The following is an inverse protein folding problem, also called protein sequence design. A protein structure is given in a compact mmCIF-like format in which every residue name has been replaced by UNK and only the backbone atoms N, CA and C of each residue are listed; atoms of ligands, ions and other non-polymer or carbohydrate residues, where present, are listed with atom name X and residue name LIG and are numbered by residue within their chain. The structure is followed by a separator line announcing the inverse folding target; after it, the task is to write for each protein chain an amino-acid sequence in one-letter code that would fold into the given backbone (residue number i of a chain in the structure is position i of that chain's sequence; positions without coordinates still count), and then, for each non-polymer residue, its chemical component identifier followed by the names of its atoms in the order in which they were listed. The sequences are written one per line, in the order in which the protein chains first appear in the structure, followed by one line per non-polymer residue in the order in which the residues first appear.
data_IF_967743988796
#
_entry.id   IF_967743988796
#
_cell.length_a   1.000
_cell.length_b   1.000
_cell.length_c   1.000
_cell.angle_alpha   90.00
_cell.angle_beta   90.00
_cell.angle_gamma   90.00
#
_symmetry.space_group_name_H-M   'P 1'
#
loop_
_entity.id
_entity.type
_entity.pdbx_description
1 polymer ?
#
# COMPACT_ATOMS: atom_id res chain seq x y z
N UNK A 1 66.47 -49.36 0.35
CA UNK A 1 65.80 -48.95 -0.44
C UNK A 1 64.37 -48.51 -0.08
N UNK A 2 63.69 -47.62 0.69
CA UNK A 2 62.36 -47.22 0.95
C UNK A 2 61.92 -45.87 1.00
N UNK A 3 63.09 -44.85 0.66
CA UNK A 3 62.83 -43.37 1.07
C UNK A 3 62.44 -43.03 0.08
N UNK A 4 62.58 -43.29 -1.69
CA UNK A 4 61.85 -42.14 -2.50
C UNK A 4 60.70 -42.50 -3.15
N UNK A 5 59.77 -43.56 -2.42
CA UNK A 5 58.37 -43.20 -3.50
C UNK A 5 57.04 -42.25 -2.91
N UNK A 6 57.64 -42.53 -1.61
CA UNK A 6 56.47 -41.28 -1.36
C UNK A 6 56.67 -40.21 -1.23
N UNK A 7 57.71 -39.05 -1.61
CA UNK A 7 58.10 -38.05 -2.18
C UNK A 7 57.39 -37.54 -3.60
N UNK A 8 57.01 -38.71 -4.57
CA UNK A 8 56.86 -38.24 -5.78
C UNK A 8 55.03 -38.31 -6.05
N UNK A 9 54.46 -38.97 -4.68
CA UNK A 9 53.01 -38.81 -4.93
C UNK A 9 52.59 -37.64 -4.48
N UNK A 10 53.30 -36.47 -3.71
CA UNK A 10 52.73 -35.20 -2.73
C UNK A 10 52.99 -34.09 -4.13
N UNK A 11 53.77 -34.23 -4.99
CA UNK A 11 53.69 -33.33 -6.26
C UNK A 11 52.27 -33.59 -7.12
N UNK A 12 51.76 -34.44 -7.21
CA UNK A 12 50.86 -34.75 -8.59
C UNK A 12 49.87 -34.29 -7.47
N UNK A 13 49.36 -34.55 -6.57
CA UNK A 13 47.66 -33.84 -6.05
C UNK A 13 47.84 -32.21 -5.73
N UNK A 14 48.65 -31.51 -5.60
CA UNK A 14 48.99 -30.32 -5.62
C UNK A 14 48.59 -29.65 -6.97
N UNK A 15 49.14 -30.16 -8.17
CA UNK A 15 49.08 -29.38 -9.64
C UNK A 15 47.20 -29.81 -9.54
N UNK A 16 46.64 -31.15 -9.53
CA UNK A 16 45.06 -31.37 -9.72
C UNK A 16 44.07 -29.93 -9.41
N UNK A 17 44.34 -30.07 -7.99
CA UNK A 17 43.63 -29.11 -7.21
C UNK A 17 43.50 -27.63 -7.45
N UNK A 18 44.38 -26.93 -8.15
CA UNK A 18 44.54 -25.51 -8.86
C UNK A 18 43.87 -25.15 -9.99
N UNK A 19 43.26 -26.61 -10.61
CA UNK A 19 42.61 -26.53 -11.89
C UNK A 19 41.14 -26.33 -11.89
N UNK A 20 40.85 -26.35 -10.42
CA UNK A 20 39.48 -26.61 -9.94
C UNK A 20 38.62 -25.49 -9.65
N UNK A 21 39.57 -24.37 -9.28
CA UNK A 21 39.17 -23.63 -8.30
C UNK A 21 38.56 -22.26 -9.32
N UNK A 22 38.46 -22.08 -10.64
CA UNK A 22 38.77 -21.01 -11.71
C UNK A 22 37.11 -21.22 -12.30
N UNK A 23 36.32 -22.34 -11.78
CA UNK A 23 34.84 -22.09 -12.26
C UNK A 23 33.69 -22.00 -11.94
N UNK A 24 34.16 -21.68 -10.51
CA UNK A 24 33.13 -20.94 -9.64
C UNK A 24 32.40 -18.95 -10.36
N UNK A 25 32.14 -19.29 -11.44
CA UNK A 25 31.46 -18.16 -12.02
C UNK A 25 30.34 -17.62 -11.12
N UNK A 26 30.78 -16.13 -11.16
CA UNK A 26 29.46 -15.70 -10.11
C UNK A 26 28.01 -15.61 -10.72
N UNK A 27 27.82 -16.43 -10.31
CA UNK A 27 25.71 -17.16 -10.25
C UNK A 27 25.14 -15.56 -9.66
N UNK A 28 25.48 -14.12 -9.82
CA UNK A 28 24.33 -12.85 -9.54
C UNK A 28 23.06 -13.83 -9.75
N UNK A 29 22.81 -14.82 -8.66
CA UNK A 29 20.95 -15.10 -8.08
C UNK A 29 20.60 -14.08 -8.45
N UNK A 30 18.93 -14.03 -8.34
CA UNK A 30 18.19 -12.90 -8.97
C UNK A 30 18.20 -12.05 -7.14
N UNK A 31 18.71 -10.99 -7.06
CA UNK A 31 18.64 -10.25 -6.04
C UNK A 31 17.50 -10.05 -5.10
N UNK A 32 17.22 -11.18 -4.14
CA UNK A 32 15.91 -10.74 -3.64
C UNK A 32 15.91 -9.39 -3.00
N UNK A 33 15.40 -8.64 -3.99
CA UNK A 33 14.69 -7.46 -3.24
C UNK A 33 14.24 -7.63 -1.85
N UNK A 34 14.86 -7.86 -0.44
CA UNK A 34 14.40 -7.52 1.03
C UNK A 34 14.30 -6.52 0.61
N UNK A 35 12.80 -5.91 0.68
CA UNK A 35 12.36 -4.33 0.75
C UNK A 35 12.56 -4.51 2.37
N UNK A 36 13.28 -4.05 2.90
CA UNK A 36 13.46 -3.03 4.03
C UNK A 36 12.08 -2.64 4.57
N UNK A 37 11.48 -3.68 5.58
CA UNK A 37 10.38 -3.41 6.44
C UNK A 37 10.67 -2.04 6.87
N UNK A 38 10.35 -0.81 6.01
CA UNK A 38 9.73 0.65 6.61
C UNK A 38 9.06 0.56 7.82
N UNK A 39 9.38 1.34 8.65
CA UNK A 39 8.54 1.65 10.13
C UNK A 39 7.56 2.59 10.26
N UNK A 40 7.06 2.65 8.63
CA UNK A 40 6.24 4.05 7.99
C UNK A 40 5.11 3.83 8.67
N UNK A 41 4.30 4.78 9.07
CA UNK A 41 2.80 4.12 9.13
C UNK A 41 2.27 4.57 7.96
N UNK A 42 1.17 3.95 7.14
CA UNK A 42 0.90 4.04 5.85
C UNK A 42 -0.01 5.54 5.48
N UNK A 43 0.03 6.19 4.23
CA UNK A 43 -0.92 6.48 4.09
C UNK A 43 -2.86 5.89 4.11
N UNK A 44 -3.26 6.19 3.82
CA UNK A 44 -4.55 5.65 3.68
C UNK A 44 -5.37 6.21 2.54
N UNK A 45 -5.66 5.90 1.55
CA UNK A 45 -6.61 6.16 0.44
C UNK A 45 -8.20 5.54 0.29
N UNK A 46 -9.16 6.74 0.64
CA UNK A 46 -10.81 5.91 0.46
C UNK A 46 -11.11 5.83 -0.63
N UNK A 47 -11.51 5.06 -0.80
CA UNK A 47 -12.40 4.95 -2.15
C UNK A 47 -13.83 5.18 -2.28
N UNK A 48 -15.55 5.30 -2.26
CA UNK A 48 -16.34 4.65 -2.19
C UNK A 48 -16.96 3.49 -2.94
N UNK A 49 -16.38 3.73 -4.11
CA UNK A 49 -17.16 2.96 -5.34
C UNK A 49 -15.67 1.85 -5.73
N UNK A 50 -16.01 0.44 -6.56
CA UNK A 50 -15.03 0.17 -6.88
C UNK A 50 -14.38 0.51 -7.81
N UNK A 51 -14.76 1.31 -8.51
CA UNK A 51 -14.33 2.31 -9.53
C UNK A 51 -13.05 3.38 -9.17
N UNK A 52 -13.71 4.32 -8.05
CA UNK A 52 -12.63 5.26 -7.70
C UNK A 52 -11.66 4.02 -6.50
N UNK A 53 -11.89 3.43 -5.86
CA UNK A 53 -10.74 2.67 -5.16
C UNK A 53 -10.10 1.52 -5.84
N UNK A 54 -10.73 0.57 -6.65
CA UNK A 54 -9.80 -0.49 -7.67
C UNK A 54 -8.95 0.10 -8.58
N UNK A 55 -9.60 1.44 -9.11
CA UNK A 55 -8.46 2.18 -10.02
C UNK A 55 -7.64 2.47 -9.40
N UNK A 56 -7.08 2.72 -7.90
CA UNK A 56 -5.98 3.40 -7.33
C UNK A 56 -5.34 2.53 -6.63
N UNK A 57 -5.90 0.96 -6.58
CA UNK A 57 -5.31 -0.30 -6.26
C UNK A 57 -4.40 -0.69 -7.33
N UNK A 58 -4.87 -0.59 -8.49
CA UNK A 58 -3.56 -1.12 -9.23
C UNK A 58 -2.61 -0.30 -9.79
N UNK A 59 -2.37 0.60 -8.93
CA UNK A 59 -0.95 1.64 -9.24
C UNK A 59 -0.39 1.49 -7.98
N UNK A 60 -0.69 0.62 -7.34
CA UNK A 60 0.16 0.49 -5.74
C UNK A 60 1.22 -0.49 -6.46
N UNK A 61 2.46 -0.99 -5.72
CA UNK A 61 3.31 -2.27 -6.22
C UNK A 61 3.16 -3.33 -4.89
N UNK A 62 3.29 -4.27 -5.01
CA UNK A 62 3.41 -5.27 -4.36
C UNK A 62 2.06 -5.76 -3.30
N UNK A 63 1.32 -5.73 -4.29
CA UNK A 63 -0.29 -5.36 -3.67
C UNK A 63 -0.64 -7.27 -2.92
N UNK A 64 -0.80 -6.58 -1.72
CA UNK A 64 -2.04 -7.80 -1.32
C UNK A 64 -3.18 -7.27 -0.32
N UNK A 65 -4.53 -7.86 -0.90
CA UNK A 65 -6.10 -7.57 -0.65
C UNK A 65 -5.57 -8.24 0.86
N UNK A 66 -6.76 -7.59 1.70
CA UNK A 66 -7.19 -7.84 2.89
C UNK A 66 -8.97 -7.99 2.93
N UNK A 67 -9.14 -8.42 3.83
CA UNK A 67 -10.79 -8.07 4.12
C UNK A 67 -10.57 -7.83 6.01
N UNK A 68 -12.08 -7.09 6.22
CA UNK A 68 -12.43 -6.51 7.56
C UNK A 68 -13.93 -6.64 7.08
N UNK A 69 -14.74 -7.72 7.57
CA UNK A 69 -16.27 -7.62 7.37
C UNK A 69 -16.58 -7.65 6.13
N UNK A 70 -16.99 -6.69 5.41
CA UNK A 70 -17.71 -6.07 3.84
C UNK A 70 -16.34 -4.86 3.21
N UNK A 71 -15.24 -4.80 3.94
CA UNK A 71 -14.36 -3.86 3.65
C UNK A 71 -13.14 -4.65 2.97
N UNK A 72 -12.73 -3.66 1.97
CA UNK A 72 -11.73 -4.05 1.48
C UNK A 72 -10.24 -3.46 1.38
N UNK A 73 -9.58 -3.84 2.02
CA UNK A 73 -8.17 -2.97 1.81
C UNK A 73 -7.18 -4.20 1.16
N UNK A 74 -6.35 -2.87 0.05
CA UNK A 74 -5.48 -3.36 -0.61
C UNK A 74 -4.45 -2.25 -0.45
N UNK A 75 -2.92 -2.98 0.31
CA UNK A 75 -1.94 -2.40 0.63
C UNK A 75 -0.80 -2.57 -0.38
N UNK A 76 -0.09 -1.78 -0.43
CA UNK A 76 1.22 -1.95 -1.02
C UNK A 76 2.14 -0.61 -1.32
N UNK A 77 2.66 -0.53 -2.16
CA UNK A 77 3.57 0.70 -2.26
C UNK A 77 3.20 1.68 -3.20
N UNK A 78 3.79 3.29 -3.30
CA UNK A 78 3.97 3.84 -4.16
C UNK A 78 4.75 4.38 -3.85
N UNK A 79 6.25 4.68 -4.82
CA UNK A 79 7.31 5.25 -4.51
C UNK A 79 7.68 4.84 -3.50
N UNK A 80 7.61 3.38 -2.92
CA UNK A 80 8.42 2.71 -1.91
C UNK A 80 8.05 3.36 -0.70
N UNK A 81 7.03 3.87 -0.46
CA UNK A 81 6.09 4.49 0.36
C UNK A 81 4.85 4.00 0.46
N UNK A 82 4.55 3.33 2.18
CA UNK A 82 3.54 1.90 2.49
C UNK A 82 2.03 2.82 2.30
N UNK A 83 1.48 2.48 1.59
CA UNK A 83 0.14 2.70 1.42
C UNK A 83 -1.58 2.02 0.89
N UNK A 84 -2.28 2.25 1.76
CA UNK A 84 -3.48 1.23 1.65
C UNK A 84 -4.61 2.03 1.12
N UNK A 85 -5.49 1.39 0.03
CA UNK A 85 -6.57 1.93 -0.35
C UNK A 85 -7.72 0.71 0.21
N UNK A 86 -8.69 1.98 0.86
CA UNK A 86 -9.30 1.26 1.34
C UNK A 86 -11.08 1.61 0.72
N UNK A 87 -11.36 0.02 0.06
CA UNK A 87 -12.29 0.16 -0.69
C UNK A 87 -14.21 0.44 0.57
N UNK A 88 -14.57 1.74 0.74
CA UNK A 88 -15.16 1.58 2.04
C UNK A 88 -16.89 1.57 2.00
N UNK A 89 -17.07 1.73 0.23
CA UNK A 89 -18.76 1.60 -0.10
C UNK A 89 -19.27 3.23 -0.11
N UNK A 90 -20.46 3.03 -0.42
CA UNK A 90 -21.10 4.40 -0.62
C UNK A 90 -22.38 4.44 1.05
N UNK A 91 -22.24 5.89 1.53
CA UNK A 91 -22.76 6.13 2.52
C UNK A 91 -21.84 6.59 3.74
N UNK A 92 -22.37 7.41 4.94
CA UNK A 92 -21.37 7.89 5.99
C UNK A 92 -21.17 6.46 6.98
N UNK A 93 -22.03 5.66 7.32
CA UNK A 93 -21.76 4.55 8.08
C UNK A 93 -20.74 3.90 7.84
N UNK A 94 -20.81 3.16 6.75
CA UNK A 94 -19.92 2.26 5.75
C UNK A 94 -18.73 3.02 5.52
N UNK A 95 -18.23 4.46 5.83
CA UNK A 95 -17.08 5.01 5.46
C UNK A 95 -16.51 5.28 7.01
N UNK A 96 -17.58 6.10 7.89
CA UNK A 96 -17.31 5.93 9.59
C UNK A 96 -16.29 4.36 9.44
N UNK A 97 -17.51 3.35 9.33
CA UNK A 97 -16.72 2.33 9.95
C UNK A 97 -15.62 1.48 9.47
N UNK A 98 -15.76 1.43 8.18
CA UNK A 98 -14.28 1.25 7.37
C UNK A 98 -13.13 2.32 7.89
N UNK A 99 -13.20 3.15 7.99
CA UNK A 99 -12.42 4.18 8.52
C UNK A 99 -11.49 4.06 9.73
N UNK A 100 -13.01 3.66 11.17
CA UNK A 100 -12.57 3.10 12.15
C UNK A 100 -11.40 1.96 12.26
N UNK A 101 -11.75 1.03 11.05
CA UNK A 101 -11.17 -0.48 11.15
C UNK A 101 -9.91 0.03 10.73
N UNK A 102 -9.41 0.60 9.88
CA UNK A 102 -8.47 1.15 8.79
C UNK A 102 -7.45 2.27 10.18
N UNK A 103 -8.00 2.80 10.57
CA UNK A 103 -7.44 3.19 12.07
C UNK A 103 -7.05 2.42 13.01
N UNK A 104 -7.52 1.55 13.68
CA UNK A 104 -7.61 0.43 14.90
C UNK A 104 -6.11 -0.38 13.78
N UNK A 105 -6.67 -0.77 12.82
CA UNK A 105 -5.51 -2.46 12.14
C UNK A 105 -4.51 -1.49 11.45
N UNK A 106 -4.32 -0.56 11.25
CA UNK A 106 -3.45 0.23 10.28
C UNK A 106 -2.04 0.97 10.59
N UNK A 107 -3.01 2.17 11.96
CA UNK A 107 -2.36 2.94 12.38
C UNK A 107 -1.92 3.96 11.05
N UNK A 108 -2.65 4.72 9.98
CA UNK A 108 -1.91 5.50 9.34
C UNK A 108 -1.42 7.16 9.74
N UNK A 109 -0.71 7.84 8.77
CA UNK A 109 -0.16 8.68 9.74
C UNK A 109 -0.98 9.85 8.78
N UNK A 110 -2.11 9.52 8.23
CA UNK A 110 -2.76 9.90 7.37
C UNK A 110 -4.06 9.33 6.51
N UNK A 111 -5.18 10.32 6.57
CA UNK A 111 -6.33 9.58 5.37
C UNK A 111 -6.67 10.73 4.23
N UNK A 112 -6.73 10.29 3.02
CA UNK A 112 -7.16 11.36 2.27
C UNK A 112 -8.50 10.40 1.44
N UNK A 113 -9.58 10.90 1.63
CA UNK A 113 -10.61 10.48 1.06
C UNK A 113 -10.78 11.03 -0.15
N UNK A 114 -10.90 10.35 -1.68
CA UNK A 114 -11.10 10.71 -2.65
C UNK A 114 -12.43 9.95 -3.18
N UNK A 115 -13.39 10.90 -4.10
CA UNK A 115 -14.57 10.40 -5.02
C UNK A 115 -14.66 11.33 -5.79
N UNK A 116 -15.73 11.18 -6.09
CA UNK A 116 -17.07 12.19 -7.43
C UNK A 116 -17.60 13.07 -6.53
N UNK A 117 -18.01 13.97 -6.81
CA UNK A 117 -19.40 15.00 -6.12
C UNK A 117 -19.89 15.57 -7.08
N UNK A 118 -21.19 15.82 -7.03
CA UNK A 118 -21.49 17.28 -7.79
C UNK A 118 -21.21 18.61 -7.05
N UNK A 119 -21.03 19.69 -8.24
CA UNK A 119 -20.70 21.28 -7.97
C UNK A 119 -21.62 21.68 -7.63
N UNK A 120 -21.99 22.43 -6.55
CA UNK A 120 -22.73 23.20 -5.92
C UNK A 120 -22.38 25.16 -6.25
N UNK A 121 -21.03 25.26 -6.57
CA UNK A 121 -20.87 26.18 -6.68
C UNK A 121 -20.94 26.80 -8.36
N UNK A 122 -21.81 27.52 -8.56
CA UNK A 122 -21.81 27.45 -10.05
C UNK A 122 -20.69 27.88 -11.10
N UNK A 123 -19.26 28.45 -10.64
CA UNK A 123 -18.20 28.71 -11.32
C UNK A 123 -17.40 27.11 -11.48
N UNK A 124 -17.89 26.59 -10.72
CA UNK A 124 -17.25 24.49 -10.78
C UNK A 124 -17.48 24.34 -12.08
N UNK A 125 -16.65 23.57 -13.02
CA UNK A 125 -16.69 22.90 -14.05
C UNK A 125 -16.86 21.49 -13.81
N UNK A 126 -17.08 20.36 -15.16
CA UNK A 126 -17.29 18.72 -14.60
C UNK A 126 -15.24 18.66 -14.87
N UNK A 127 -14.75 17.99 -14.25
CA UNK A 127 -13.75 18.00 -13.62
C UNK A 127 -12.63 18.29 -13.00
N UNK A 128 -13.46 20.03 -12.38
CA UNK A 128 -12.44 20.54 -11.61
C UNK A 128 -12.11 19.55 -10.31
N UNK A 129 -10.80 19.57 -9.58
CA UNK A 129 -10.47 19.22 -8.51
C UNK A 129 -10.76 20.09 -7.45
N UNK A 130 -11.60 19.65 -6.34
CA UNK A 130 -11.45 20.58 -4.89
C UNK A 130 -11.10 19.83 -3.94
N UNK A 131 -10.34 20.94 -3.50
CA UNK A 131 -9.67 20.64 -2.00
C UNK A 131 -10.44 21.21 -1.07
N UNK A 132 -11.05 19.65 -0.44
CA UNK A 132 -11.17 20.18 0.83
C UNK A 132 -11.34 21.26 2.02
N UNK A 133 -11.05 22.40 1.99
CA UNK A 133 -10.73 22.78 3.48
C UNK A 133 -11.36 22.38 4.76
N UNK A 134 -12.51 22.50 4.49
CA UNK A 134 -13.65 22.11 5.88
C UNK A 134 -14.56 21.10 5.44
N UNK A 135 -15.48 21.00 6.38
CA UNK A 135 -16.42 19.77 6.10
C UNK A 135 -17.58 19.86 7.22
N UNK A 136 -18.66 20.03 6.44
CA UNK A 136 -20.04 19.48 7.34
C UNK A 136 -20.98 18.28 7.07
N UNK A 137 -21.35 17.91 8.20
CA UNK A 137 -22.67 16.92 7.97
C UNK A 137 -24.15 17.85 7.54
N UNK A 138 -24.58 17.92 6.52
CA UNK A 138 -26.12 18.40 6.37
C UNK A 138 -27.19 17.80 6.87
N UNK A 139 -26.72 16.71 7.09
CA UNK A 139 -27.80 15.90 7.98
C UNK A 139 -28.40 16.18 9.14
N UNK A 140 -26.79 17.06 10.33
CA UNK A 140 -26.76 17.84 11.25
C UNK A 140 -27.37 19.54 11.44
N UNK A 141 -27.59 19.88 10.16
CA UNK A 141 -29.14 20.88 10.39
C UNK A 141 -30.20 20.65 10.81
N UNK A 142 -30.40 21.38 11.86
CA UNK A 142 -31.66 21.44 12.82
C UNK A 142 -32.05 22.50 12.38
N UNK A 143 -33.42 22.84 12.04
CA UNK A 143 -34.41 23.88 11.56
C UNK A 143 -34.89 24.55 13.49
N UNK A 144 -34.35 25.45 13.63
CA UNK A 144 -35.23 26.14 15.13
C UNK A 144 -36.88 25.48 14.64
N UNK A 145 -37.63 25.41 16.02
CA UNK A 145 -38.94 25.24 16.06
C UNK A 145 -39.82 26.45 15.64
N UNK A 146 -40.44 27.00 14.71
CA UNK A 146 -41.72 27.78 14.28
C UNK A 146 -42.96 27.88 15.18
N UNK A 147 -43.28 28.84 15.51
CA UNK A 147 -44.55 28.95 16.12
C UNK A 147 -45.71 28.58 14.83
N UNK A 148 -46.74 28.29 15.41
CA UNK A 148 -47.87 28.45 14.47
C UNK A 148 -48.13 29.03 13.50
N UNK A 149 -47.99 29.02 12.30
CA UNK A 149 -48.17 30.09 11.27
C UNK A 149 -46.40 30.94 10.50
N UNK A 150 -45.48 30.54 11.15
CA UNK A 150 -44.49 31.41 10.76
C UNK A 150 -43.53 30.67 10.33
N UNK A 151 -43.85 30.09 8.98
CA UNK A 151 -43.13 29.24 7.75
C UNK A 151 -43.40 29.27 6.55
#
# INVERSE_FOLDING_TARGET
MKNNMLKKCAALVTTTVLSFSILAGCNAGPKQVVEAKSNQQPILIQGPMPIEAEKFAKRLKNVKEEKSGTFVFYKGTVDNYPVIVAKTGKGMENTAAATAVAIEKYKPKAIINQGTSGGHDPNLNVFDIVLGKQVANIGSLKTTNMEENQG
#
